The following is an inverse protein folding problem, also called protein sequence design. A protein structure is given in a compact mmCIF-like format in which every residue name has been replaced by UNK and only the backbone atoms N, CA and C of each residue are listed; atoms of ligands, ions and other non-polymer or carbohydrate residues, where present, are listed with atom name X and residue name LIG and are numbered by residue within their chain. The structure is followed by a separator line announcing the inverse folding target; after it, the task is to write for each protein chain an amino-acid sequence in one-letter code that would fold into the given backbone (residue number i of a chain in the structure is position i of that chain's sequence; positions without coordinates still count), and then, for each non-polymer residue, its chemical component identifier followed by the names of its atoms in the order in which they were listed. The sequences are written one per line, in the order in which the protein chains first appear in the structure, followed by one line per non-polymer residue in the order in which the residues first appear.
data_IF_117750913954
#
_entry.id   IF_117750913954
#
_cell.length_a   1.000
_cell.length_b   1.000
_cell.length_c   1.000
_cell.angle_alpha   90.00
_cell.angle_beta   90.00
_cell.angle_gamma   90.00
#
_symmetry.space_group_name_H-M   'P 1'
#
loop_
_entity.id
_entity.type
_entity.pdbx_description
1 polymer ?
#
# COMPACT_ATOMS: atom_id res chain seq x y z
N UNK A 1 9.48 -57.64 -35.17
CA UNK A 1 10.45 -58.65 -34.05
C UNK A 1 10.56 -57.98 -32.56
N UNK A 2 10.52 -58.47 -31.82
CA UNK A 2 9.77 -58.25 -30.59
C UNK A 2 10.17 -57.52 -29.11
N UNK A 3 9.46 -57.79 -28.42
CA UNK A 3 9.41 -56.89 -26.39
C UNK A 3 10.70 -56.79 -26.03
N UNK A 4 11.45 -55.76 -25.41
CA UNK A 4 11.53 -55.92 -23.43
C UNK A 4 12.59 -56.07 -23.07
N UNK A 5 12.65 -56.01 -21.98
CA UNK A 5 11.54 -55.95 -20.54
C UNK A 5 12.56 -54.16 -19.91
N UNK A 6 12.33 -53.57 -19.17
CA UNK A 6 12.13 -54.49 -17.96
C UNK A 6 11.08 -52.91 -16.84
N UNK A 7 11.65 -53.18 -15.46
CA UNK A 7 11.05 -52.23 -14.49
C UNK A 7 12.29 -51.75 -13.50
N UNK A 8 12.13 -51.03 -13.04
CA UNK A 8 12.14 -50.57 -11.45
C UNK A 8 12.43 -48.78 -10.81
N UNK A 9 11.77 -48.96 -9.74
CA UNK A 9 11.93 -47.75 -8.90
C UNK A 9 12.03 -46.01 -9.37
N UNK A 10 10.91 -45.26 -8.65
CA UNK A 10 10.81 -45.25 -7.25
C UNK A 10 10.81 -44.31 -6.36
N UNK A 11 9.72 -43.24 -6.46
CA UNK A 11 9.27 -41.82 -5.87
C UNK A 11 8.13 -41.45 -6.11
N UNK A 12 6.87 -41.60 -5.54
CA UNK A 12 6.04 -40.86 -5.08
C UNK A 12 6.64 -39.87 -4.07
N UNK A 13 6.54 -38.39 -4.54
CA UNK A 13 6.53 -37.08 -3.44
C UNK A 13 5.27 -36.37 -3.76
N UNK A 14 4.63 -35.74 -2.82
CA UNK A 14 3.52 -35.93 -2.31
C UNK A 14 3.31 -34.94 -2.48
N UNK A 15 1.83 -34.30 -3.47
CA UNK A 15 1.18 -33.02 -3.65
C UNK A 15 1.68 -31.61 -2.68
N UNK A 16 2.40 -30.78 -3.01
CA UNK A 16 1.89 -29.88 -1.76
C UNK A 16 0.75 -29.90 -1.52
N UNK A 17 0.59 -29.66 -0.50
CA UNK A 17 -1.18 -29.49 0.03
C UNK A 17 -1.07 -27.92 -0.14
N UNK A 18 -2.56 -27.66 -0.98
CA UNK A 18 -2.75 -26.52 -0.80
C UNK A 18 -3.29 -26.00 0.24
N UNK A 19 -2.14 -25.54 1.15
CA UNK A 19 -2.49 -24.80 3.26
C UNK A 19 -3.14 -23.52 3.00
N UNK A 20 -4.23 -23.59 3.16
CA UNK A 20 -5.66 -22.92 3.59
C UNK A 20 -5.14 -21.38 3.16
N UNK A 21 -5.89 -21.20 1.92
CA UNK A 21 -6.48 -19.54 1.92
C UNK A 21 -6.64 -19.08 3.19
N UNK A 22 -5.81 -18.38 4.13
CA UNK A 22 -6.69 -17.45 5.01
C UNK A 22 -6.98 -15.83 4.33
N UNK A 23 -7.81 -15.46 5.02
CA UNK A 23 -8.49 -14.47 4.47
C UNK A 23 -7.41 -13.43 5.33
N UNK A 24 -6.43 -12.64 4.75
CA UNK A 24 -6.05 -11.47 5.33
C UNK A 24 -7.34 -10.58 6.05
N UNK A 25 -7.03 -10.53 6.98
CA UNK A 25 -7.79 -9.63 8.10
C UNK A 25 -7.01 -8.74 8.72
N UNK A 26 -5.88 -8.24 7.86
CA UNK A 26 -5.14 -6.61 8.62
C UNK A 26 -6.19 -5.67 8.33
N UNK A 27 -6.08 -4.64 9.31
CA UNK A 27 -7.57 -3.88 9.11
C UNK A 27 -7.22 -2.97 8.15
N UNK A 28 -8.51 -2.93 7.48
CA UNK A 28 -9.21 -1.90 6.40
C UNK A 28 -9.64 -1.37 7.51
N UNK A 29 -9.33 -0.13 7.69
CA UNK A 29 -9.62 0.49 9.24
C UNK A 29 -10.39 1.60 9.36
N UNK A 30 -12.00 0.53 9.58
CA UNK A 30 -13.24 1.19 9.82
C UNK A 30 -13.53 1.68 11.33
N UNK A 31 -12.22 1.69 11.91
CA UNK A 31 -12.92 1.94 13.80
C UNK A 31 -12.52 3.42 13.97
N UNK A 32 -13.45 4.14 14.85
CA UNK A 32 -13.52 5.59 15.23
C UNK A 32 -12.04 5.71 15.50
N UNK A 33 -11.71 5.10 16.44
CA UNK A 33 -10.32 5.82 16.72
C UNK A 33 -9.08 6.30 16.11
N UNK A 34 -9.52 5.92 14.78
CA UNK A 34 -8.32 6.07 13.54
C UNK A 34 -9.18 6.95 12.59
N UNK A 35 -10.86 7.30 12.70
CA UNK A 35 -11.19 8.97 12.44
C UNK A 35 -10.63 10.01 12.42
N UNK A 36 -10.30 9.87 14.28
CA UNK A 36 -9.46 11.35 14.78
C UNK A 36 -8.42 11.39 13.97
N UNK A 37 -7.15 10.14 13.97
CA UNK A 37 -5.80 10.16 13.70
C UNK A 37 -5.90 10.78 11.90
N UNK A 38 -6.92 10.08 11.38
CA UNK A 38 -7.33 10.77 9.94
C UNK A 38 -7.64 12.67 9.88
N UNK A 39 -8.71 12.54 10.83
CA UNK A 39 -8.40 14.15 10.75
C UNK A 39 -7.36 15.28 11.68
N UNK A 40 -6.78 14.43 12.88
CA UNK A 40 -5.57 15.52 12.87
C UNK A 40 -4.56 15.73 11.90
N UNK A 41 -4.42 14.85 11.03
CA UNK A 41 -3.73 14.99 9.72
C UNK A 41 -4.15 15.56 9.05
N UNK A 42 -5.39 15.95 8.61
CA UNK A 42 -6.22 16.77 7.72
C UNK A 42 -5.86 17.94 8.08
N UNK A 43 -6.04 17.82 8.97
CA UNK A 43 -6.10 19.81 9.94
C UNK A 43 -4.59 19.98 10.32
N UNK A 44 -3.85 19.10 10.52
CA UNK A 44 -1.99 19.77 10.17
C UNK A 44 -1.59 19.81 9.24
N UNK A 45 -2.36 19.23 7.78
CA UNK A 45 -1.89 19.87 6.30
C UNK A 45 -2.97 20.80 6.14
N UNK A 46 -3.90 20.99 6.43
CA UNK A 46 -4.50 22.50 6.25
C UNK A 46 -4.49 23.70 6.96
N UNK A 47 -3.85 23.27 8.42
CA UNK A 47 -3.14 24.67 8.98
C UNK A 47 -1.35 24.80 7.85
N UNK A 48 -0.65 23.72 7.27
CA UNK A 48 0.29 23.62 7.14
C UNK A 48 0.69 24.48 6.04
N UNK A 49 -0.34 23.67 4.97
CA UNK A 49 0.00 24.08 3.46
C UNK A 49 -1.68 24.48 2.94
N UNK A 50 -2.18 25.98 3.71
CA UNK A 50 -3.15 26.48 3.42
C UNK A 50 -3.60 26.70 2.59
N UNK A 51 -5.17 26.30 1.79
CA UNK A 51 -5.48 26.52 -0.13
C UNK A 51 -5.60 27.97 -0.08
N UNK A 52 -4.89 29.03 0.40
CA UNK A 52 -4.93 30.34 -0.51
C UNK A 52 -4.14 30.76 -1.26
N UNK A 53 -4.80 30.93 -2.22
CA UNK A 53 -4.17 31.66 -4.01
C UNK A 53 -3.54 32.49 -3.70
N UNK A 54 -3.82 33.74 -2.29
CA UNK A 54 -2.54 34.90 -2.86
C UNK A 54 -0.80 34.20 -2.12
N UNK A 55 -1.07 33.21 -1.71
CA UNK A 55 -0.14 32.69 -0.64
C UNK A 55 0.96 32.26 -1.96
N UNK A 56 1.00 31.30 -2.88
CA UNK A 56 1.33 30.62 -3.69
C UNK A 56 1.68 31.24 -5.25
N UNK A 57 2.26 31.22 -6.20
CA UNK A 57 2.77 32.09 -7.56
C UNK A 57 1.88 30.48 -8.36
N UNK A 58 2.17 29.25 -7.80
CA UNK A 58 1.15 28.25 -8.79
C UNK A 58 -0.29 28.56 -8.07
N UNK A 59 -0.85 28.08 -9.20
CA UNK A 59 -2.77 27.76 -8.62
C UNK A 59 -3.39 27.50 -10.34
N UNK A 60 -2.73 26.75 -11.02
CA UNK A 60 -3.33 27.22 -12.65
C UNK A 60 -4.14 25.87 -12.42
N UNK A 61 -3.82 24.71 -11.34
CA UNK A 61 -4.82 23.84 -11.02
C UNK A 61 -6.34 23.91 -10.30
N UNK A 62 -6.68 25.39 -10.02
CA UNK A 62 -7.23 25.51 -8.56
C UNK A 62 -6.16 26.13 -7.47
N UNK A 63 -7.11 26.36 -6.45
CA UNK A 63 -6.74 26.74 -4.61
C UNK A 63 -6.38 25.74 -4.43
N UNK A 64 -6.39 24.14 -4.21
CA UNK A 64 -5.26 23.07 -3.64
C UNK A 64 -4.36 22.39 -4.72
N UNK A 65 -4.11 23.69 -5.56
CA UNK A 65 -2.12 22.90 -6.75
C UNK A 65 -1.17 23.41 -6.33
N UNK A 66 -0.76 24.14 -5.22
CA UNK A 66 0.58 24.26 -4.83
C UNK A 66 0.45 23.98 -3.10
N UNK A 67 -0.62 23.65 -2.64
CA UNK A 67 -0.70 23.23 -1.54
C UNK A 67 -0.62 21.89 -1.40
N UNK A 68 -1.27 20.89 -2.96
CA UNK A 68 -1.20 19.36 -2.49
C UNK A 68 0.42 19.56 -2.99
N UNK A 69 1.22 20.27 -3.73
CA UNK A 69 2.69 19.66 -4.02
C UNK A 69 3.16 19.72 -2.90
N UNK A 70 3.11 20.91 -1.87
CA UNK A 70 3.33 21.06 -0.62
C UNK A 70 3.44 20.00 -0.21
N UNK A 71 2.27 19.32 0.32
CA UNK A 71 1.58 18.44 1.19
C UNK A 71 2.13 16.93 0.92
N UNK A 72 2.52 16.72 -0.49
CA UNK A 72 3.35 15.63 -1.45
C UNK A 72 5.19 15.86 -1.06
N UNK A 73 5.28 16.83 -1.28
CA UNK A 73 6.95 17.26 -0.64
C UNK A 73 7.30 16.81 0.59
N UNK A 74 6.06 16.90 1.90
CA UNK A 74 6.21 17.07 3.21
C UNK A 74 5.86 15.12 3.23
N UNK A 75 5.61 14.36 2.71
CA UNK A 75 5.17 13.22 2.55
C UNK A 75 5.83 12.23 1.91
N UNK A 76 6.10 10.92 2.29
CA UNK A 76 6.78 9.96 1.27
C UNK A 76 5.74 9.78 0.35
N UNK A 77 6.91 9.53 -1.19
CA UNK A 77 5.64 9.07 -2.26
C UNK A 77 6.04 7.64 -2.46
N UNK A 78 6.84 6.57 -1.82
CA UNK A 78 7.25 5.51 -1.55
C UNK A 78 7.58 4.94 -0.18
N UNK A 79 7.21 3.54 0.04
CA UNK A 79 8.22 2.85 1.25
C UNK A 79 8.28 1.11 0.83
N UNK A 80 9.50 1.30 1.91
CA UNK A 80 9.98 -0.87 1.71
C UNK A 80 9.01 -1.18 3.05
N UNK A 81 8.50 -2.27 3.19
CA UNK A 81 8.46 -2.77 3.84
C UNK A 81 9.06 -4.32 3.99
N UNK A 82 9.17 -4.44 5.15
CA UNK A 82 9.74 -6.13 4.98
C UNK A 82 8.31 -7.15 5.12
N UNK A 83 8.48 -8.57 4.28
CA UNK A 83 7.90 -9.40 4.58
C UNK A 83 8.51 -10.67 4.45
N UNK A 84 7.44 -11.57 5.38
CA UNK A 84 8.30 -12.84 5.88
C UNK A 84 6.69 -13.97 6.26
N UNK A 85 6.88 -14.74 5.81
CA UNK A 85 6.01 -15.74 5.45
C UNK A 85 4.94 -15.54 4.78
N UNK A 86 5.18 -14.43 3.69
CA UNK A 86 4.10 -13.67 3.07
C UNK A 86 3.55 -12.92 3.84
N UNK A 87 3.49 -12.72 4.63
CA UNK A 87 2.80 -11.30 5.28
C UNK A 87 3.42 -10.00 5.67
N UNK A 88 3.11 -8.96 5.43
CA UNK A 88 3.74 -7.73 5.89
C UNK A 88 4.19 -7.43 7.46
N UNK A 89 5.43 -7.01 7.51
CA UNK A 89 5.76 -6.81 8.68
C UNK A 89 5.34 -5.92 9.15
N UNK A 90 3.98 -5.29 9.44
CA UNK A 90 3.88 -4.12 10.18
C UNK A 90 3.76 -4.49 11.69
N UNK A 91 3.62 -3.25 12.55
CA UNK A 91 3.47 -3.41 13.92
C UNK A 91 2.12 -3.05 14.32
N UNK A 92 1.47 -3.35 14.92
CA UNK A 92 0.18 -3.81 15.94
C UNK A 92 -0.61 -2.17 15.28
N UNK A 93 0.30 -0.83 15.32
CA UNK A 93 -0.32 0.31 15.43
C UNK A 93 0.55 0.82 13.84
N UNK A 94 0.85 0.06 12.76
CA UNK A 94 1.00 0.78 11.61
C UNK A 94 0.25 0.70 11.05
N UNK A 95 -0.09 1.41 9.91
CA UNK A 95 -0.73 0.78 8.42
C UNK A 95 -0.48 1.58 7.41
N UNK A 96 -0.43 1.28 5.80
CA UNK A 96 -0.20 2.24 5.24
C UNK A 96 -1.05 3.09 4.44
N UNK A 97 -0.94 4.17 4.54
CA UNK A 97 -2.20 5.16 3.83
C UNK A 97 -1.91 5.60 2.20
N UNK A 98 -2.66 5.84 1.52
CA UNK A 98 -2.74 6.41 0.20
C UNK A 98 -3.52 7.89 0.93
N UNK A 99 -2.66 8.69 0.85
CA UNK A 99 -2.95 10.07 1.10
C UNK A 99 -3.14 11.08 0.08
N UNK A 100 -4.45 11.15 -0.29
CA UNK A 100 -4.83 11.90 -1.56
C UNK A 100 -5.18 13.30 -1.36
N UNK A 101 -3.81 14.42 -1.96
CA UNK A 101 -4.17 15.68 -1.55
C UNK A 101 -4.89 17.06 -2.53
N UNK A 102 -5.33 16.26 -3.11
CA UNK A 102 -6.55 17.02 -4.51
C UNK A 102 -7.59 16.64 -3.95
N UNK A 103 -8.14 17.99 -3.85
CA UNK A 103 -10.11 17.68 -3.75
C UNK A 103 -10.36 17.26 -4.43
N UNK A 104 -10.38 17.26 -6.13
CA UNK A 104 -11.25 16.65 -6.46
C UNK A 104 -10.55 15.02 -6.92
N UNK A 105 -10.47 13.59 -6.79
CA UNK A 105 -10.06 12.61 -6.43
C UNK A 105 -9.35 12.26 -8.10
N UNK A 106 -8.65 11.56 -8.39
CA UNK A 106 -7.62 11.65 -9.68
C UNK A 106 -7.53 10.00 -9.33
N UNK A 107 -7.68 9.12 -10.59
CA UNK A 107 -7.06 7.76 -10.34
C UNK A 107 -5.49 7.32 -9.83
N UNK A 108 -5.56 6.88 -9.22
CA UNK A 108 -3.96 6.58 -8.51
C UNK A 108 -3.69 5.05 -8.93
N UNK A 109 -2.41 4.95 -9.49
CA UNK A 109 -1.86 2.99 -9.73
C UNK A 109 -0.86 3.23 -9.03
N UNK A 110 -0.82 2.01 -8.05
CA UNK A 110 -0.11 2.23 -6.67
C UNK A 110 1.11 0.61 -7.84
N UNK A 111 2.26 0.67 -7.82
CA UNK A 111 3.32 0.07 -8.42
C UNK A 111 4.25 -0.81 -7.14
N UNK A 112 3.47 -1.88 -6.86
CA UNK A 112 4.21 -2.88 -6.01
C UNK A 112 5.63 -3.76 -6.82
N UNK A 113 6.87 -3.55 -6.18
CA UNK A 113 7.77 -4.48 -6.88
C UNK A 113 8.13 -5.21 -5.58
N UNK A 114 8.70 -6.95 -5.29
CA UNK A 114 8.96 -7.53 -4.26
C UNK A 114 10.25 -7.77 -5.05
N UNK A 115 10.94 -7.55 -3.95
CA UNK A 115 12.58 -8.30 -3.92
C UNK A 115 12.97 -9.19 -3.08
N UNK A 116 13.45 -10.50 -2.67
CA UNK A 116 13.40 -11.51 -1.65
C UNK A 116 13.66 -12.43 -2.58
N UNK A 117 13.58 -13.91 -1.67
CA UNK A 117 13.26 -15.23 -2.04
C UNK A 117 12.40 -15.97 -1.25
#
# INVERSE_FOLDING_TARGET
IPKGPKVTGGKVLSRPQLGKSRRYRGPICHRRSHQDVLRDLEDFFAARAPEEISLYRHNAEGADDMPAHIKSALTLSHLAVPVDDGELLLGQYQGIFLFEHRRTPRPREIVVHFEGQ
#
